data_IF_312838742187
#
_entry.id   IF_312838742187
#
_cell.length_a   1.000
_cell.length_b   1.000
_cell.length_c   1.000
_cell.angle_alpha   90.00
_cell.angle_beta   90.00
_cell.angle_gamma   90.00
#
_symmetry.space_group_name_H-M   'P 1'
#
loop_
_entity.id
_entity.type
_entity.pdbx_description
1 polymer ?
#
# COMPACT_ATOMS: atom_id res chain seq x y z
N UNK A 1 23.45 -12.50 15.50
CA UNK A 1 22.91 -13.25 16.61
C UNK A 1 22.86 -11.96 17.61
N UNK A 2 21.32 -12.23 17.69
CA UNK A 2 20.38 -11.66 19.17
C UNK A 2 21.17 -11.42 20.35
N UNK A 3 20.74 -10.57 21.11
CA UNK A 3 21.57 -10.68 22.64
C UNK A 3 21.09 -11.60 23.26
N UNK A 4 19.76 -12.02 23.29
CA UNK A 4 18.65 -12.77 23.51
C UNK A 4 19.36 -14.35 23.78
N UNK A 5 19.76 -14.75 23.18
CA UNK A 5 20.21 -16.28 22.62
C UNK A 5 19.33 -16.97 22.41
N UNK A 6 18.68 -16.60 21.80
CA UNK A 6 17.00 -17.81 22.05
C UNK A 6 16.10 -17.92 23.52
N UNK A 7 16.12 -17.19 24.85
CA UNK A 7 15.89 -17.02 25.61
C UNK A 7 15.73 -15.48 26.34
N UNK A 8 14.84 -15.86 26.67
CA UNK A 8 14.73 -14.29 27.52
C UNK A 8 13.32 -14.36 28.29
N UNK A 9 12.28 -13.29 28.60
CA UNK A 9 11.18 -13.09 29.14
C UNK A 9 9.81 -13.37 28.49
N UNK A 10 9.85 -13.20 27.00
CA UNK A 10 8.74 -13.03 26.57
C UNK A 10 8.48 -14.57 26.12
N UNK A 11 9.08 -15.27 26.02
CA UNK A 11 8.88 -16.69 25.10
C UNK A 11 8.32 -16.79 23.99
N UNK A 12 9.21 -16.02 23.28
CA UNK A 12 9.20 -16.10 21.83
C UNK A 12 10.59 -15.70 21.23
N UNK A 13 11.47 -15.80 22.12
CA UNK A 13 13.15 -15.56 21.76
C UNK A 13 13.64 -16.51 20.78
N UNK A 14 13.76 -17.95 21.00
CA UNK A 14 13.77 -18.71 20.09
C UNK A 14 13.34 -18.68 18.52
N UNK A 15 12.31 -17.50 17.97
CA UNK A 15 11.69 -17.47 17.16
C UNK A 15 12.08 -16.12 16.68
N UNK A 16 12.73 -15.39 17.54
CA UNK A 16 13.69 -14.26 16.66
C UNK A 16 15.26 -14.07 16.71
N UNK A 17 15.17 -14.53 15.25
CA UNK A 17 16.46 -15.03 14.69
C UNK A 17 16.80 -13.74 13.57
N UNK A 18 18.03 -13.76 13.36
CA UNK A 18 18.63 -12.89 12.31
C UNK A 18 19.13 -13.48 10.74
N UNK A 19 20.07 -13.40 10.21
CA UNK A 19 20.74 -13.92 9.15
C UNK A 19 21.65 -14.87 8.96
N UNK A 20 21.08 -16.01 9.57
CA UNK A 20 22.16 -17.36 9.84
C UNK A 20 21.49 -17.91 8.75
N UNK A 21 22.36 -19.19 8.42
CA UNK A 21 22.79 -20.10 6.98
C UNK A 21 20.97 -20.70 7.34
N UNK A 22 20.69 -20.35 6.05
CA UNK A 22 18.81 -20.97 5.59
C UNK A 22 17.59 -20.33 6.04
N UNK A 23 18.43 -19.07 6.68
CA UNK A 23 17.15 -17.78 7.12
C UNK A 23 16.99 -17.32 6.16
N UNK A 24 17.85 -16.68 5.30
CA UNK A 24 17.80 -15.74 3.90
C UNK A 24 17.96 -14.05 4.60
N UNK A 25 18.17 -13.27 3.98
CA UNK A 25 18.50 -12.22 4.04
C UNK A 25 17.03 -10.75 3.30
N UNK A 26 16.69 -10.02 4.00
CA UNK A 26 15.28 -9.21 3.43
C UNK A 26 15.52 -8.55 2.24
N UNK A 27 17.07 -8.19 2.54
CA UNK A 27 16.96 -6.60 1.06
C UNK A 27 17.81 -7.57 0.34
N UNK A 28 18.71 -8.93 0.24
CA UNK A 28 18.93 -9.72 -0.65
C UNK A 28 18.71 -10.73 -0.95
N UNK A 29 16.86 -11.12 -0.78
CA UNK A 29 16.72 -12.26 -0.35
C UNK A 29 16.38 -13.29 -1.91
N UNK A 30 16.91 -14.15 -1.80
CA UNK A 30 17.25 -15.48 -2.65
C UNK A 30 17.05 -16.78 -2.20
N UNK A 31 16.51 -17.11 -0.80
CA UNK A 31 16.00 -18.12 -0.50
C UNK A 31 14.62 -18.12 0.16
N UNK A 32 14.43 -18.85 1.28
CA UNK A 32 12.64 -18.88 1.84
C UNK A 32 12.20 -17.57 1.90
N UNK A 33 13.09 -16.31 2.34
CA UNK A 33 11.80 -15.30 2.20
C UNK A 33 11.37 -14.98 0.70
N UNK A 34 12.40 -14.78 -0.50
CA UNK A 34 11.76 -14.67 -1.78
C UNK A 34 10.97 -15.84 -2.26
N UNK A 35 10.78 -16.89 -1.47
CA UNK A 35 9.66 -18.09 -1.60
C UNK A 35 8.43 -17.40 -1.33
N UNK A 36 8.40 -17.07 -0.07
CA UNK A 36 7.45 -16.38 0.64
C UNK A 36 6.71 -15.13 -0.39
N UNK A 37 7.74 -13.94 -0.70
CA UNK A 37 7.28 -13.35 -1.35
C UNK A 37 6.63 -13.47 -2.72
N UNK A 38 7.20 -14.62 -3.42
CA UNK A 38 6.52 -15.11 -4.80
C UNK A 38 4.93 -16.07 -4.21
N UNK A 39 4.86 -16.69 -2.86
CA UNK A 39 3.99 -17.08 -2.70
C UNK A 39 2.50 -15.63 -2.56
N UNK A 40 2.88 -14.96 -1.76
CA UNK A 40 2.38 -13.64 -1.43
C UNK A 40 2.13 -12.84 -3.12
N UNK A 41 2.76 -12.94 -4.51
CA UNK A 41 2.90 -12.89 -5.09
C UNK A 41 2.03 -13.17 -6.26
N UNK A 42 1.93 -14.67 -5.83
CA UNK A 42 1.18 -15.14 -6.23
C UNK A 42 -1.00 -15.12 -5.39
N UNK A 43 -0.59 -14.97 -4.29
CA UNK A 43 -1.98 -14.56 -3.70
C UNK A 43 -2.64 -13.53 -3.66
N UNK A 44 -2.00 -12.22 -3.70
CA UNK A 44 -2.47 -11.07 -4.52
C UNK A 44 -2.86 -10.65 -6.24
N UNK A 45 -2.04 -11.22 -6.97
CA UNK A 45 -2.45 -11.28 -8.19
C UNK A 45 -1.35 -10.58 -8.82
N UNK A 46 -0.35 -10.00 -8.26
CA UNK A 46 0.28 -9.13 -8.32
C UNK A 46 1.94 -9.26 -9.75
N UNK A 47 2.16 -8.16 -10.13
CA UNK A 47 3.73 -8.89 -10.99
C UNK A 47 5.00 -9.10 -10.00
N UNK A 48 4.68 -8.51 -8.44
CA UNK A 48 5.58 -8.80 -7.69
C UNK A 48 5.16 -8.12 -6.51
N UNK A 49 5.64 -8.75 -5.56
CA UNK A 49 5.69 -8.18 -3.77
C UNK A 49 6.81 -8.58 -3.20
N UNK A 50 6.67 -7.37 -2.87
CA UNK A 50 8.34 -7.02 -1.35
C UNK A 50 7.58 -7.05 0.03
N UNK A 51 8.41 -7.88 0.85
CA UNK A 51 8.01 -7.65 2.46
C UNK A 51 8.43 -6.54 2.76
N UNK A 52 7.72 -6.07 4.15
CA UNK A 52 8.93 -4.67 4.58
C UNK A 52 8.36 -5.11 6.41
N UNK A 53 9.18 -4.80 7.66
CA UNK A 53 9.26 -4.81 8.46
C UNK A 53 8.94 -3.48 9.10
N UNK A 54 8.67 -2.83 8.61
CA UNK A 54 9.16 -1.18 9.22
C UNK A 54 7.25 -0.60 8.63
N UNK A 55 6.31 -1.12 8.64
CA UNK A 55 5.23 -0.93 7.97
C UNK A 55 5.41 -0.53 6.73
N UNK A 56 3.90 0.39 6.69
CA UNK A 56 3.61 0.78 5.22
C UNK A 56 4.16 1.87 4.84
N UNK A 57 5.08 2.79 5.79
CA UNK A 57 5.74 3.75 5.95
C UNK A 57 7.10 3.69 5.24
N UNK A 58 7.45 2.56 5.18
CA UNK A 58 8.99 2.32 4.81
C UNK A 58 8.56 1.97 3.26
N UNK A 59 7.06 1.64 2.98
CA UNK A 59 7.17 0.77 1.30
C UNK A 59 6.96 2.42 0.85
N UNK A 60 5.55 3.27 1.31
CA UNK A 60 5.66 4.64 0.83
C UNK A 60 6.76 5.02 0.58
N UNK A 61 8.03 5.63 0.97
CA UNK A 61 8.74 5.99 1.27
C UNK A 61 9.83 5.48 -0.30
N UNK A 62 9.93 3.92 0.20
CA UNK A 62 10.25 3.23 -1.43
C UNK A 62 9.51 3.08 -2.64
N UNK A 63 8.64 3.41 -2.65
CA UNK A 63 7.48 3.44 -3.62
C UNK A 63 7.72 4.95 -4.56
N UNK A 64 7.69 5.65 -3.90
CA UNK A 64 7.82 7.71 -3.81
C UNK A 64 9.30 7.30 -4.81
N UNK A 65 10.64 6.62 -4.09
CA UNK A 65 11.73 6.42 -4.75
C UNK A 65 11.73 6.45 -5.79
N UNK A 66 10.91 4.86 -5.97
CA UNK A 66 11.18 4.02 -7.29
C UNK A 66 10.74 4.78 -8.62
N UNK A 67 9.40 5.72 -7.94
CA UNK A 67 8.69 6.32 -9.03
C UNK A 67 9.73 7.31 -9.76
N UNK A 68 10.28 8.16 -8.87
CA UNK A 68 11.36 9.27 -9.32
C UNK A 68 12.36 8.84 -9.95
N UNK A 69 12.90 7.36 -9.71
CA UNK A 69 13.62 6.90 -10.06
C UNK A 69 13.33 6.46 -11.75
N UNK A 70 12.23 6.21 -12.02
CA UNK A 70 11.71 5.58 -13.42
C UNK A 70 11.05 7.12 -14.07
N UNK A 71 10.87 8.41 -13.54
CA UNK A 71 10.67 9.49 -14.20
C UNK A 71 11.36 10.65 -13.42
N UNK A 72 12.90 10.69 -13.86
CA UNK A 72 13.50 11.80 -13.48
C UNK A 72 12.87 12.92 -13.72
N UNK A 73 13.23 14.09 -13.18
CA UNK A 73 12.54 15.24 -13.27
C UNK A 73 13.76 15.66 -14.54
N UNK A 74 12.93 16.13 -15.64
CA UNK A 74 13.80 16.92 -16.61
C UNK A 74 14.43 18.19 -16.74
N UNK A 75 14.22 18.89 -16.05
CA UNK A 75 14.24 20.25 -14.89
C UNK A 75 13.71 20.61 -13.92
N UNK A 76 14.56 21.86 -13.42
CA UNK A 76 13.75 21.91 -11.78
C UNK A 76 13.33 21.11 -10.69
N UNK A 77 12.71 21.02 -9.77
CA UNK A 77 12.36 20.37 -8.60
C UNK A 77 11.22 19.30 -9.21
N UNK A 78 11.41 17.88 -8.72
CA UNK A 78 10.45 17.02 -9.02
C UNK A 78 9.00 17.32 -8.42
N UNK A 79 8.00 17.42 -8.78
CA UNK A 79 6.69 17.22 -8.50
C UNK A 79 5.57 16.03 -8.28
N UNK A 80 5.04 15.80 -7.29
CA UNK A 80 4.05 14.64 -7.32
C UNK A 80 2.82 15.88 -7.34
N UNK A 81 1.90 14.89 -7.60
CA UNK A 81 0.41 15.18 -7.38
C UNK A 81 -0.36 14.39 -6.81
N UNK A 82 -0.41 14.29 -5.65
CA UNK A 82 -1.15 14.32 -4.58
C UNK A 82 -2.76 14.47 -3.71
N UNK A 83 -3.02 13.70 -3.46
CA UNK A 83 -4.87 13.68 -2.60
C UNK A 83 -4.06 14.05 -0.97
N UNK A 84 -5.11 15.50 -0.80
CA UNK A 84 -4.89 16.11 0.56
C UNK A 84 -4.85 15.20 1.46
N UNK A 85 -5.59 13.71 1.44
CA UNK A 85 -5.88 13.16 2.90
C UNK A 85 -4.24 12.02 2.93
N UNK A 86 -3.54 12.42 1.95
CA UNK A 86 -2.39 11.89 2.35
C UNK A 86 -1.69 11.31 4.19
N UNK A 87 -1.20 9.86 4.17
CA UNK A 87 -0.55 9.92 5.11
C UNK A 87 0.85 11.02 5.33
N UNK A 88 0.85 11.04 6.74
CA UNK A 88 2.36 11.79 6.73
C UNK A 88 3.95 11.00 6.58
N UNK A 89 3.98 9.97 6.18
CA UNK A 89 4.91 9.40 5.11
C UNK A 89 5.23 9.94 3.87
N UNK A 90 4.47 10.34 3.56
CA UNK A 90 4.49 11.12 1.94
C UNK A 90 5.18 12.66 2.50
N UNK A 91 4.59 12.89 3.32
CA UNK A 91 5.31 15.06 3.76
C UNK A 91 6.83 14.91 4.15
N UNK A 92 7.18 13.21 4.91
CA UNK A 92 8.30 12.74 5.33
C UNK A 92 9.48 12.62 3.94
N UNK A 93 8.45 11.44 3.03
CA UNK A 93 8.67 11.16 2.05
C UNK A 93 9.80 12.26 0.89
N UNK A 94 8.74 13.61 0.87
CA UNK A 94 9.18 14.69 -0.07
C UNK A 94 10.24 15.29 0.44
N UNK A 95 10.34 15.40 2.22
CA UNK A 95 11.71 16.07 2.58
C UNK A 95 12.82 15.56 2.15
N UNK A 96 12.82 13.94 2.45
CA UNK A 96 13.86 13.22 2.10
C UNK A 96 14.59 13.24 1.06
N UNK A 97 13.27 13.18 0.24
CA UNK A 97 13.69 12.61 -1.17
C UNK A 97 13.65 13.97 -2.57
N UNK A 98 13.54 15.27 -1.57
CA UNK A 98 13.47 16.56 -2.04
C UNK A 98 12.61 16.67 -3.48
N UNK A 99 11.78 16.37 -3.09
CA UNK A 99 10.48 16.97 -4.05
C UNK A 99 9.54 17.37 -3.87
N UNK A 100 8.40 18.21 -5.02
CA UNK A 100 7.00 19.56 -4.20
C UNK A 100 6.17 18.25 -5.01
N UNK A 101 5.17 18.66 -3.44
CA UNK A 101 3.72 18.16 -3.78
C UNK A 101 2.90 19.16 -4.52
N UNK A 102 2.16 19.00 -5.24
CA UNK A 102 1.08 19.47 -5.58
C UNK A 102 -0.03 18.88 -5.31
N UNK A 103 -1.42 19.72 -4.35
CA UNK A 103 -2.43 18.81 -3.77
C UNK A 103 -3.62 18.65 -4.63
N UNK A 104 -4.08 17.51 -4.82
CA UNK A 104 -5.33 17.70 -5.05
C UNK A 104 -6.61 17.43 -4.24
N UNK A 105 -7.30 18.66 -4.14
CA UNK A 105 -8.12 19.13 -3.02
C UNK A 105 -9.51 18.61 -3.56
N UNK A 106 -10.32 17.76 -2.25
CA UNK A 106 -11.84 17.76 -2.35
C UNK A 106 -12.81 18.54 -2.80
N UNK A 107 -13.68 18.01 -3.59
CA UNK A 107 -14.44 19.23 -3.89
C UNK A 107 -15.12 19.60 -2.98
N UNK A 108 -16.15 21.08 -3.33
CA UNK A 108 -16.11 21.94 -2.15
C UNK A 108 -17.07 21.54 -0.88
N UNK A 109 -18.21 20.92 -1.85
CA UNK A 109 -19.37 19.81 -0.74
C UNK A 109 -18.72 18.80 -0.08
N UNK A 110 -17.50 17.73 -0.17
CA UNK A 110 -16.76 16.85 0.17
C UNK A 110 -16.22 17.56 1.25
N UNK A 111 -15.36 18.91 1.54
CA UNK A 111 -14.90 20.00 2.12
C UNK A 111 -14.85 20.10 3.53
N UNK A 112 -15.98 19.49 3.82
CA UNK A 112 -16.43 19.11 5.88
C UNK A 112 -15.68 17.82 6.07
N UNK A 113 -15.06 16.72 5.09
CA UNK A 113 -14.79 15.89 5.71
C UNK A 113 -13.56 15.84 6.12
N UNK A 114 -13.12 15.77 7.18
CA UNK A 114 -11.85 15.88 7.75
C UNK A 114 -11.04 14.60 7.00
N UNK A 115 -11.11 13.53 7.09
CA UNK A 115 -10.33 12.17 6.44
C UNK A 115 -10.21 11.91 4.86
N UNK A 116 -11.24 12.19 4.15
CA UNK A 116 -11.90 11.98 2.46
C UNK A 116 -11.44 12.91 2.21
N UNK A 117 -11.18 12.54 0.77
CA UNK A 117 -10.47 13.59 -0.27
C UNK A 117 -10.85 12.25 -1.22
N UNK A 118 -12.07 12.76 -2.02
CA UNK A 118 -12.57 11.96 -3.20
C UNK A 118 -12.10 12.65 -4.43
N UNK A 119 -11.82 11.94 -5.18
CA UNK A 119 -10.76 12.51 -6.54
C UNK A 119 -11.91 11.89 -7.82
N UNK A 120 -12.15 12.72 -8.40
CA UNK A 120 -12.71 12.47 -9.14
C UNK A 120 -11.86 12.35 -10.83
N UNK A 121 -12.36 11.65 -11.41
CA UNK A 121 -11.04 11.53 -12.96
C UNK A 121 -11.09 12.73 -13.93
N UNK A 122 -12.08 13.62 -14.16
CA UNK A 122 -11.87 14.65 -15.05
C UNK A 122 -11.20 15.72 -14.07
N UNK A 123 -11.55 15.91 -13.02
CA UNK A 123 -10.82 16.59 -11.88
C UNK A 123 -8.96 16.20 -11.84
N UNK A 124 -8.85 15.03 -11.87
CA UNK A 124 -8.00 14.43 -11.84
C UNK A 124 -6.76 15.40 -13.47
N UNK A 125 -7.63 14.42 -14.59
CA UNK A 125 -7.31 15.24 -15.96
C UNK A 125 -7.32 16.74 -15.96
N UNK A 126 -7.65 17.28 -15.36
CA UNK A 126 -7.61 18.93 -15.69
C UNK A 126 -6.80 19.30 -14.35
N UNK A 127 -6.35 19.01 -13.12
CA UNK A 127 -5.02 19.25 -12.74
C UNK A 127 -3.84 18.88 -13.53
N UNK A 128 -4.06 17.49 -14.06
CA UNK A 128 -2.76 17.23 -15.19
C UNK A 128 -2.65 18.41 -16.28
N UNK A 129 -3.91 18.57 -16.80
CA UNK A 129 -3.45 19.79 -18.05
C UNK A 129 -3.34 20.83 -17.44
N UNK A 130 -3.51 21.23 -16.09
CA UNK A 130 -2.92 22.50 -15.71
C UNK A 130 -1.67 23.23 -15.28
N UNK A 131 -1.06 21.49 -14.84
CA UNK A 131 0.37 21.15 -14.69
C UNK A 131 1.47 21.85 -15.97
N UNK A 132 0.56 20.28 -16.90
CA UNK A 132 1.10 20.64 -18.49
C UNK A 132 1.17 22.57 -18.73
N UNK A 133 0.54 22.47 -18.83
CA UNK A 133 0.15 24.64 -19.29
C UNK A 133 1.50 25.45 -18.44
N UNK A 134 1.58 25.05 -17.32
CA UNK A 134 2.63 25.60 -16.43
C UNK A 134 4.09 24.58 -16.73
N UNK A 135 3.70 24.12 -17.95
CA UNK A 135 5.09 23.49 -18.57
C UNK A 135 5.80 22.59 -17.12
N UNK A 136 5.26 22.17 -16.50
CA UNK A 136 5.26 20.95 -14.92
C UNK A 136 4.87 19.77 -15.36
N UNK A 137 5.83 18.71 -15.58
CA UNK A 137 5.28 17.13 -15.63
C UNK A 137 5.72 16.30 -14.21
N UNK A 138 4.18 16.06 -13.12
CA UNK A 138 4.42 15.63 -12.34
C UNK A 138 5.17 13.83 -12.33
N UNK A 139 6.30 13.58 -11.35
CA UNK A 139 6.45 12.25 -11.85
C UNK A 139 5.44 10.99 -11.74
N UNK A 140 4.35 11.30 -10.68
CA UNK A 140 3.30 10.40 -10.60
C UNK A 140 2.22 10.99 -9.96
N UNK A 141 1.20 10.11 -9.33
CA UNK A 141 -0.14 10.68 -9.18
C UNK A 141 -0.04 9.50 -7.36
N UNK A 142 -0.34 10.57 -6.46
CA UNK A 142 -0.62 9.45 -5.21
C UNK A 142 -2.01 9.94 -4.58
N UNK A 143 -2.60 8.77 -4.42
CA UNK A 143 -3.52 8.56 -3.93
C UNK A 143 -3.90 7.53 -2.47
N UNK A 144 -5.15 7.59 -1.70
CA UNK A 144 -5.06 6.86 -0.48
C UNK A 144 -6.27 6.29 -0.81
N UNK A 145 -6.28 5.24 -0.97
CA UNK A 145 -7.40 4.38 -0.84
C UNK A 145 -7.64 2.74 -0.66
N UNK A 146 -7.96 2.19 0.60
CA UNK A 146 -9.38 2.86 1.05
C UNK A 146 -8.86 3.93 1.74
N UNK A 147 -9.41 5.05 2.12
CA UNK A 147 -9.01 5.73 3.49
C UNK A 147 -9.46 5.92 4.64
N UNK A 148 -9.22 6.70 5.78
CA UNK A 148 -9.16 6.64 7.01
C UNK A 148 -10.86 6.03 7.52
N UNK A 149 -11.56 6.81 7.13
CA UNK A 149 -12.90 6.10 7.35
C UNK A 149 -13.58 4.78 6.12
N UNK A 150 -12.83 3.87 5.81
CA UNK A 150 -13.38 3.46 4.73
C UNK A 150 -13.47 3.97 3.24
N UNK A 151 -13.54 4.70 2.52
CA UNK A 151 -13.73 5.09 1.68
C UNK A 151 -12.98 4.87 0.52
N UNK A 152 -13.59 4.41 -0.48
CA UNK A 152 -12.90 3.80 -1.87
C UNK A 152 -12.88 4.15 -2.61
N UNK A 153 -11.64 4.60 -3.48
CA UNK A 153 -11.55 5.89 -4.65
C UNK A 153 -12.19 4.68 -6.25
N UNK A 154 -12.37 5.65 -7.52
CA UNK A 154 -12.26 4.82 -8.63
C UNK A 154 -10.90 4.72 -8.63
N UNK A 155 -10.25 3.72 -8.63
CA UNK A 155 -8.55 3.56 -8.71
C UNK A 155 -8.79 3.42 -10.52
N UNK A 156 -9.53 2.55 -11.07
CA UNK A 156 -9.36 2.30 -12.21
C UNK A 156 -9.73 3.84 -13.33
N UNK A 157 -10.72 4.41 -13.05
CA UNK A 157 -10.75 5.42 -13.80
C UNK A 157 -9.85 6.55 -13.89
N UNK A 158 -9.33 6.30 -12.53
CA UNK A 158 -8.54 7.14 -12.01
C UNK A 158 -6.92 6.54 -12.65
N UNK A 159 -6.57 5.44 -12.85
CA UNK A 159 -5.84 5.01 -13.55
C UNK A 159 -5.41 5.24 -14.85
N UNK A 160 -6.45 5.22 -15.79
CA UNK A 160 -6.75 5.18 -16.92
C UNK A 160 -6.56 6.67 -17.45
N UNK A 161 -6.89 7.67 -16.53
CA UNK A 161 -6.19 9.18 -16.70
C UNK A 161 -5.03 9.13 -16.51
N UNK A 162 -4.48 8.42 -15.63
CA UNK A 162 -3.02 8.57 -15.24
C UNK A 162 -2.21 7.89 -16.40
N UNK A 163 -2.51 7.16 -16.74
CA UNK A 163 -1.94 5.84 -18.32
C UNK A 163 -2.20 7.32 -19.38
N UNK A 164 -3.15 7.71 -19.60
CA UNK A 164 -2.83 8.58 -21.04
C UNK A 164 -2.70 10.03 -20.90
N UNK A 165 -1.68 10.20 -19.74
CA UNK A 165 -0.97 11.27 -19.27
C UNK A 165 0.56 11.04 -18.94
N UNK A 166 0.51 9.46 -19.38
CA UNK A 166 1.68 8.74 -19.44
C UNK A 166 2.10 8.77 -18.07
N UNK A 167 1.31 9.07 -16.90
CA UNK A 167 2.18 8.81 -15.42
C UNK A 167 1.95 7.36 -14.59
N UNK A 168 2.12 6.66 -13.50
CA UNK A 168 2.24 5.75 -12.91
C UNK A 168 1.04 6.43 -11.85
N UNK A 169 0.20 5.74 -11.23
CA UNK A 169 -0.50 5.80 -10.13
C UNK A 169 -0.13 4.85 -8.85
N UNK A 170 -0.14 5.75 -7.91
CA UNK A 170 0.77 5.62 -6.33
C UNK A 170 -0.27 5.18 -5.60
N UNK A 171 -1.04 3.96 -4.91
CA UNK A 171 -1.96 4.19 -3.71
C UNK A 171 -1.95 3.37 -2.90
N UNK A 172 -1.66 4.46 -1.77
CA UNK A 172 -1.60 4.00 -0.52
C UNK A 172 -2.93 3.65 0.45
N UNK A 173 -2.77 2.19 0.02
CA UNK A 173 -3.77 0.81 0.10
C UNK A 173 -3.72 0.51 1.69
N UNK A 174 -3.05 0.95 2.83
CA UNK A 174 -2.63 0.98 4.04
C UNK A 174 -3.82 -0.02 4.88
N UNK A 175 -4.63 0.37 4.46
CA UNK A 175 -6.01 -0.48 5.27
C UNK A 175 -7.24 -1.27 4.13
N UNK A 176 -6.25 -1.49 3.32
CA UNK A 176 -7.05 -2.25 1.96
C UNK A 176 -6.55 -3.38 1.33
N UNK A 177 -5.76 -4.12 2.35
CA UNK A 177 -5.37 -5.31 1.87
C UNK A 177 -6.46 -6.45 1.71
N UNK A 178 -6.99 -6.38 2.58
CA UNK A 178 -8.12 -7.48 2.29
C UNK A 178 -9.39 -7.42 0.79
N UNK A 179 -9.28 -6.14 0.32
CA UNK A 179 -9.85 -6.17 -0.67
C UNK A 179 -9.43 -7.37 -1.90
N UNK A 180 -8.30 -7.46 -1.81
CA UNK A 180 -8.21 -8.52 -2.97
C UNK A 180 -8.75 -9.85 -3.00
N UNK A 181 -9.09 -10.30 -1.38
CA UNK A 181 -10.06 -11.24 -0.90
C UNK A 181 -11.47 -11.31 -0.78
N UNK A 182 -12.05 -10.04 -1.62
CA UNK A 182 -13.61 -9.91 -1.49
C UNK A 182 -13.93 -10.95 -2.56
N UNK A 183 -15.13 -11.68 -2.40
CA UNK A 183 -15.85 -13.04 -2.72
C UNK A 183 -16.49 -12.22 -4.40
N UNK A 184 -16.88 -10.93 -4.36
CA UNK A 184 -17.31 -10.14 -5.74
C UNK A 184 -16.48 -10.43 -6.66
N UNK A 185 -15.54 -10.61 -6.34
CA UNK A 185 -14.48 -9.70 -7.31
C UNK A 185 -13.35 -8.84 -6.23
N UNK A 186 -11.95 -8.60 -6.59
CA UNK A 186 -10.86 -8.08 -6.05
C UNK A 186 -10.69 -6.93 -6.62
N UNK A 187 -10.89 -6.05 -5.38
CA UNK A 187 -11.11 -4.76 -5.60
C UNK A 187 -9.80 -3.57 -4.89
N UNK A 188 -8.86 -4.76 -4.86
CA UNK A 188 -7.17 -4.39 -4.68
C UNK A 188 -6.63 -3.02 -6.24
N UNK A 189 -5.75 -1.88 -5.67
CA UNK A 189 -5.50 -1.14 -6.46
C UNK A 189 -4.91 -1.86 -7.67
N UNK A 190 -4.03 -2.32 -7.46
CA UNK A 190 -3.21 -3.14 -8.62
C UNK A 190 -4.23 -3.99 -9.30
N UNK A 191 -5.29 -4.63 -9.07
CA UNK A 191 -5.92 -5.26 -10.26
C UNK A 191 -6.89 -3.78 -10.82
N UNK A 192 -6.99 -2.95 -9.94
CA UNK A 192 -7.87 -1.83 -10.41
C UNK A 192 -6.83 -1.23 -11.66
N UNK A 193 -5.56 -1.13 -11.68
CA UNK A 193 -4.52 -0.88 -12.19
C UNK A 193 -3.17 0.63 -11.97
N UNK A 194 -3.27 0.47 -11.00
CA UNK A 194 -2.79 0.56 -10.02
C UNK A 194 -0.95 0.33 -10.44
N UNK A 195 0.08 1.51 -10.37
CA UNK A 195 1.38 1.16 -10.66
C UNK A 195 2.46 0.34 -10.09
N UNK A 196 2.23 1.13 -8.63
CA UNK A 196 2.50 0.60 -7.57
C UNK A 196 1.36 1.09 -6.32
N UNK A 197 1.55 0.12 -5.22
CA UNK A 197 0.76 0.07 -4.11
C UNK A 197 1.61 -0.44 -3.11
N UNK A 198 0.88 0.07 -1.66
CA UNK A 198 1.06 0.05 -0.32
C UNK A 198 0.28 -0.93 0.43
N UNK A 199 0.33 -1.97 1.53
CA UNK A 199 -0.44 -2.76 2.04
C UNK A 199 0.14 -2.27 3.78
N UNK A 200 -0.50 -2.23 4.11
CA UNK A 200 -0.33 -2.46 5.74
C UNK A 200 -0.98 -3.78 6.11
N UNK A 201 -0.35 -4.60 6.05
CA UNK A 201 -0.56 -5.88 5.83
C UNK A 201 -1.19 -6.47 7.96
N UNK A 202 -0.72 -5.81 8.49
CA UNK A 202 -0.55 -5.64 10.36
C UNK A 202 -2.05 -5.25 10.33
N UNK A 203 -2.70 -4.44 10.12
CA UNK A 203 -3.86 -3.60 10.24
C UNK A 203 -5.18 -4.40 9.61
N UNK A 204 -5.40 -5.44 8.62
CA UNK A 204 -6.36 -5.73 8.13
C UNK A 204 -6.42 -7.67 8.03
N UNK A 205 -4.94 -8.09 7.93
CA UNK A 205 -4.33 -8.92 7.54
C UNK A 205 -3.90 -9.87 8.98
N UNK A 206 -3.99 -11.11 9.40
CA UNK A 206 -3.36 -11.89 10.72
C UNK A 206 -2.01 -11.58 10.52
N UNK A 207 -1.68 -10.81 10.23
CA UNK A 207 0.31 -10.66 10.63
C UNK A 207 0.17 -9.53 11.63
N UNK A 208 1.91 -9.91 12.60
CA UNK A 208 2.79 -8.88 13.72
C UNK A 208 2.44 -7.34 13.12
N UNK A 209 2.53 -6.51 13.79
CA UNK A 209 2.56 -5.39 13.77
C UNK A 209 3.77 -5.08 13.15
N UNK A 210 4.30 -4.08 12.41
CA UNK A 210 4.92 -3.51 11.08
C UNK A 210 4.94 -4.23 10.00
N UNK A 211 4.24 -5.67 9.57
CA UNK A 211 4.00 -6.49 8.32
C UNK A 211 3.40 -5.51 7.17
N UNK A 212 4.04 -5.06 6.29
CA UNK A 212 3.67 -4.41 5.53
C UNK A 212 3.72 -4.89 3.72
N UNK A 213 3.52 -4.90 2.98
CA UNK A 213 3.88 -5.19 1.44
C UNK A 213 3.87 -3.66 0.71
N UNK A 214 4.94 -3.87 -0.36
CA UNK A 214 5.00 -3.58 -1.54
C UNK A 214 4.39 -4.10 -2.68
N UNK A 215 3.63 -3.53 -3.35
CA UNK A 215 2.81 -4.33 -4.62
C UNK A 215 3.26 -3.83 -5.39
N UNK A 216 3.90 -4.36 -6.96
CA UNK A 216 4.08 -3.64 -7.99
C UNK A 216 3.60 -4.08 -8.94
N UNK A 217 2.47 -3.47 -10.02
CA UNK A 217 1.84 -3.41 -11.09
C UNK A 217 2.15 -4.17 -12.22
N UNK A 218 1.68 -4.78 -13.31
CA UNK A 218 2.27 -5.46 -14.45
C UNK A 218 3.23 -4.40 -15.24
N UNK A 219 2.52 -2.95 -15.30
CA UNK A 219 3.12 -2.22 -16.14
C UNK A 219 4.47 -1.32 -15.72
N UNK A 220 4.86 -1.65 -14.13
CA UNK A 220 5.94 -1.32 -13.82
C UNK A 220 7.45 -1.98 -14.24
N UNK A 221 8.33 -1.68 -14.98
CA UNK A 221 9.51 -2.53 -15.38
C UNK A 221 10.38 -1.88 -14.35
N UNK A 222 11.02 -2.16 -13.00
CA UNK A 222 11.51 -2.09 -11.88
C UNK A 222 12.23 -3.17 -11.78
N UNK A 223 13.63 -3.53 -12.16
CA UNK A 223 14.67 -4.23 -11.82
C UNK A 223 14.61 -4.88 -10.13
N UNK A 224 14.76 -5.98 -10.15
CA UNK A 224 14.21 -6.20 -8.79
C UNK A 224 15.44 -5.88 -7.91
N UNK A 225 17.02 -5.55 -7.81
CA UNK A 225 17.76 -5.02 -6.83
C UNK A 225 17.35 -3.52 -6.89
N UNK A 226 17.03 -2.68 -7.78
CA UNK A 226 16.78 -0.97 -7.64
C UNK A 226 15.34 -1.63 -6.68
N UNK A 227 14.77 -2.15 -6.86
CA UNK A 227 12.96 -2.50 -5.52
C UNK A 227 13.56 -2.84 -4.26
N UNK A 228 14.14 -3.73 -4.02
CA UNK A 228 15.35 -4.46 -3.05
C UNK A 228 15.83 -2.96 -2.31
N UNK A 229 17.01 -2.41 -3.33
CA UNK A 229 17.31 -1.02 -2.59
C UNK A 229 16.64 0.40 -2.34
N UNK A 230 15.59 0.12 -2.70
CA UNK A 230 14.79 1.24 -2.37
C UNK A 230 14.18 0.92 -0.95
N UNK A 231 13.67 -0.21 -0.98
CA UNK A 231 13.01 -0.73 0.44
C UNK A 231 14.38 -0.70 2.01
N UNK A 232 15.72 -0.96 1.28
CA UNK A 232 16.72 -0.78 1.91
C UNK A 232 16.89 0.28 2.71
N UNK A 233 16.85 1.51 1.69
CA UNK A 233 16.98 2.89 1.58
C UNK A 233 17.08 3.47 2.71
N UNK A 234 15.06 3.04 3.49
CA UNK A 234 14.58 3.00 4.37
C UNK A 234 14.42 2.56 5.43
N UNK A 235 14.64 1.09 5.55
CA UNK A 235 14.49 0.20 6.50
C UNK A 235 15.72 -0.10 7.09
N UNK A 236 15.63 -0.85 8.20
CA UNK A 236 16.70 -1.14 9.23
C UNK A 236 17.21 -2.20 8.98
N UNK A 237 18.57 -2.67 8.61
CA UNK A 237 19.80 -3.40 8.58
C UNK A 237 19.16 -5.14 8.91
N UNK A 238 18.55 -4.70 10.64
CA UNK A 238 18.17 -5.27 11.01
C UNK A 238 16.85 -5.82 11.08
N UNK A 239 15.99 -6.60 9.96
CA UNK A 239 15.02 -6.59 10.01
C UNK A 239 14.02 -7.88 10.99
N UNK A 240 12.85 -7.31 11.42
CA UNK A 240 12.53 -8.55 12.79
C UNK A 240 11.98 -9.93 11.88
N UNK A 241 12.73 -10.89 11.99
CA UNK A 241 11.97 -12.41 11.84
C UNK A 241 10.51 -12.95 12.41
N UNK A 242 10.37 -12.37 13.12
CA UNK A 242 8.87 -12.74 14.07
C UNK A 242 8.03 -11.69 12.87
N UNK A 243 8.49 -10.71 12.37
CA UNK A 243 7.34 -10.37 11.72
C UNK A 243 6.91 -10.93 9.85
N UNK A 244 8.70 -11.18 9.82
CA UNK A 244 8.33 -12.14 8.40
C UNK A 244 8.02 -13.84 8.29
N UNK A 245 8.08 -14.22 9.56
CA UNK A 245 7.13 -15.38 10.13
C UNK A 245 5.70 -15.15 10.09
N UNK A 246 5.70 -14.19 10.64
CA UNK A 246 3.91 -13.66 10.63
C UNK A 246 3.14 -13.48 9.17
N UNK A 247 4.43 -13.13 8.55
CA UNK A 247 3.32 -13.17 6.91
C UNK A 247 3.61 -14.59 6.57
N UNK A 248 4.53 -14.86 6.01
CA UNK A 248 4.68 -16.48 5.88
C UNK A 248 3.46 -17.07 6.28
N UNK A 249 2.93 -17.30 7.58
CA UNK A 249 2.00 -17.48 8.10
C UNK A 249 0.47 -17.60 7.56
N UNK A 250 0.77 -16.13 7.67
CA UNK A 250 -0.33 -15.39 7.14
C UNK A 250 -0.52 -16.11 5.37
N UNK A 251 0.45 -16.15 4.33
CA UNK A 251 0.18 -16.65 3.55
C UNK A 251 -0.64 -17.98 3.06
N UNK A 252 -0.57 -19.15 4.33
CA UNK A 252 -0.96 -20.01 4.44
C UNK A 252 -2.85 -19.93 4.38
N UNK A 253 -3.40 -19.01 5.52
CA UNK A 253 -4.35 -18.33 5.76
C UNK A 253 -5.18 -17.60 5.18
N UNK A 254 -4.37 -16.66 3.78
CA UNK A 254 -5.04 -16.19 3.21
C UNK A 254 -5.20 -17.48 1.92
N UNK A 255 -4.37 -18.33 1.70
CA UNK A 255 -4.55 -19.17 0.63
C UNK A 255 -5.91 -20.51 0.93
N UNK A 256 -6.10 -20.57 2.26
CA UNK A 256 -6.98 -21.66 2.71
C UNK A 256 -8.21 -20.91 3.78
N UNK A 257 -9.29 -20.75 3.12
CA UNK A 257 -10.79 -20.21 4.08
C UNK A 257 -10.43 -18.54 4.74
N UNK A 258 -10.00 -17.68 3.85
CA UNK A 258 -9.60 -16.52 4.18
C UNK A 258 -10.76 -15.22 3.62
N UNK A 259 -11.07 -16.27 2.38
CA UNK A 259 -12.37 -15.28 1.86
C UNK A 259 -13.79 -15.67 2.42
N UNK A 260 -14.30 -17.16 2.70
CA UNK A 260 -15.13 -17.22 3.28
C UNK A 260 -15.38 -16.44 5.21
N UNK A 261 -13.90 -16.07 5.55
CA UNK A 261 -14.21 -15.74 6.88
C UNK A 261 -14.63 -14.40 6.89
N UNK A 262 -13.78 -13.57 6.01
CA UNK A 262 -14.47 -12.29 5.53
C UNK A 262 -15.72 -12.16 4.82
N UNK A 263 -16.24 -13.18 4.36
CA UNK A 263 -17.98 -13.22 4.07
C UNK A 263 -18.70 -13.21 4.76
N UNK A 264 -18.23 -13.94 5.87
CA UNK A 264 -19.31 -13.93 7.04
C UNK A 264 -18.89 -12.94 7.99
N UNK A 265 -17.77 -12.38 7.60
CA UNK A 265 -17.75 -11.37 8.92
C UNK A 265 -18.33 -9.82 7.99
N UNK A 266 -18.19 -9.32 6.74
CA UNK A 266 -18.94 -8.82 6.55
C UNK A 266 -20.81 -8.81 6.33
N UNK A 267 -20.98 -10.27 5.96
CA UNK A 267 -22.47 -10.24 6.60
C UNK A 267 -22.99 -9.82 7.99
N UNK A 268 -21.79 -9.66 8.72
CA UNK A 268 -22.71 -9.85 10.06
C UNK A 268 -22.44 -8.32 10.36
N UNK A 269 -21.87 -7.87 9.68
CA UNK A 269 -21.38 -6.53 9.23
C UNK A 269 -22.76 -5.63 8.88
N UNK A 270 -23.45 -6.23 7.56
CA UNK A 270 -24.48 -5.64 7.58
C UNK A 270 -25.91 -6.28 8.07
N UNK A 271 -25.78 -7.52 8.91
CA UNK A 271 -26.94 -7.67 9.67
C UNK A 271 -27.21 -6.23 10.65
N UNK A 272 -25.70 -6.02 11.24
CA UNK A 272 -25.55 -5.08 12.36
C UNK A 272 -26.14 -3.64 11.89
N UNK A 273 -25.29 -3.78 10.81
CA UNK A 273 -25.96 -2.15 10.50
C UNK A 273 -27.50 -2.02 9.88
N UNK A 274 -28.29 -3.03 9.84
CA UNK A 274 -29.83 -2.96 9.63
C UNK A 274 -30.34 -3.06 10.52
N UNK A 275 -29.78 -3.94 11.69
CA UNK A 275 -30.50 -3.28 13.12
C UNK A 275 -30.30 -1.94 13.70
N UNK A 276 -29.06 -1.21 13.55
CA UNK A 276 -28.97 0.01 13.78
C UNK A 276 -29.95 1.22 13.38
N UNK A 277 -30.29 0.61 11.45
CA UNK A 277 -31.28 1.68 10.89
C UNK A 277 -32.78 1.75 11.40
N UNK A 278 -33.17 0.26 11.81
CA UNK A 278 -34.43 0.58 12.12
C UNK A 278 -34.27 0.77 13.74
N UNK A 279 -32.92 1.12 14.51
CA UNK A 279 -33.38 1.90 15.87
C UNK A 279 -33.12 3.66 15.43
N UNK A 280 -32.14 3.85 14.47
CA UNK A 280 -32.09 5.41 14.38
C UNK A 280 -32.40 5.54 12.62
N UNK A 281 -33.82 5.36 12.06
CA UNK A 281 -34.13 6.24 10.72
C UNK A 281 -33.20 6.86 9.99
N UNK A 282 -32.53 6.96 9.30
CA UNK A 282 -31.22 8.15 8.79
C UNK A 282 -30.48 8.35 9.16
N UNK A 283 -29.90 7.03 10.29
CA UNK A 283 -28.63 7.54 9.83
C UNK A 283 -27.40 6.17 8.96
N UNK A 284 -27.76 6.65 7.77
CA UNK A 284 -26.89 6.17 7.01
C UNK A 284 -25.20 6.23 7.52
N UNK A 285 -25.25 4.51 7.66
CA UNK A 285 -23.85 4.04 7.87
C UNK A 285 -23.44 3.47 6.55
N UNK A 286 -22.62 4.20 5.91
CA UNK A 286 -21.87 3.51 4.54
C UNK A 286 -21.66 2.13 4.55
N UNK A 287 -22.11 1.65 3.74
CA UNK A 287 -21.52 0.11 3.75
C UNK A 287 -21.25 -0.08 2.21
N UNK A 288 -19.96 0.47 2.57
CA UNK A 288 -18.77 0.14 1.10
C UNK A 288 -18.63 -1.04 1.26
#
# INVERSE_FOLDING_TARGET
MPGHKGRGPLGCEELDITEIAGADELYEAEGIIAQSEANATQLFGTARTYYSTEGSSQCIRAMLHLALQMRPAKAGRPVLLAARNAHKALLYAAALLDFDIQWLWPAPDAAGALCTCPVEPEALSSALDELAAEGRTPFGVYLTSPDYLGFVQDVAGLSAVCHAHGLPLLVDNAHGAYLHFLKEGSRHPIQMGADLCCDSAHKTLPVLTGGAYLHLGPSVQADEAAVRNALALFGSTSPSYLILQSRDAANAVLADGFREKLDICRWRLGMLCRELDALRPGLALPLT
#
